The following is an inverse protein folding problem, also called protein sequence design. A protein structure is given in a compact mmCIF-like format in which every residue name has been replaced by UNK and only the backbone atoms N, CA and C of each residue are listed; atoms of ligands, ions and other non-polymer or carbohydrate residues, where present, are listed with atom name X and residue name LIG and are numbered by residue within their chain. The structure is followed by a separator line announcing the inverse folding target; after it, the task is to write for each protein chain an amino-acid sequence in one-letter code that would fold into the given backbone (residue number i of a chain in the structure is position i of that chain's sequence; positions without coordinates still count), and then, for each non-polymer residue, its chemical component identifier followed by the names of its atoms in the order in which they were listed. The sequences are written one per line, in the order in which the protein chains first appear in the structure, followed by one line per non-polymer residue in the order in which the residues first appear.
data_IF_756349046353
#
_entry.id   IF_756349046353
#
_cell.length_a   1.000
_cell.length_b   1.000
_cell.length_c   1.000
_cell.angle_alpha   90.00
_cell.angle_beta   90.00
_cell.angle_gamma   90.00
#
_symmetry.space_group_name_H-M   'P 1'
#
loop_
_entity.id
_entity.type
_entity.pdbx_description
1 polymer ?
#
# COMPACT_ATOMS: atom_id res chain seq x y z
N UNK A 1 -27.47 2.42 1.97
CA UNK A 1 -27.47 3.84 0.65
C UNK A 1 -27.61 2.51 -0.48
N UNK A 2 -28.52 2.65 -1.21
CA UNK A 2 -28.44 1.97 -2.31
C UNK A 2 -28.70 3.11 -4.03
N UNK A 3 -27.90 2.92 -4.76
CA UNK A 3 -27.63 3.53 -5.91
C UNK A 3 -27.10 4.94 -5.35
N UNK A 4 -26.42 4.70 -5.19
CA UNK A 4 -24.82 5.80 -4.53
C UNK A 4 -23.50 5.77 -5.68
N UNK A 5 -23.45 6.57 -6.62
CA UNK A 5 -22.01 6.71 -7.04
C UNK A 5 -21.16 7.92 -6.79
N UNK A 6 -19.91 7.26 -6.59
CA UNK A 6 -19.22 8.35 -5.84
C UNK A 6 -17.49 8.37 -7.45
N UNK A 7 -17.25 9.40 -7.57
CA UNK A 7 -16.05 9.83 -8.39
C UNK A 7 -15.45 11.07 -7.73
N UNK A 8 -14.61 10.87 -6.67
CA UNK A 8 -13.92 11.53 -5.86
C UNK A 8 -13.04 11.29 -5.58
N UNK A 9 -11.83 12.23 -4.93
CA UNK A 9 -10.39 11.71 -4.64
C UNK A 9 -9.35 12.03 -5.89
N UNK A 10 -9.53 13.08 -7.04
CA UNK A 10 -8.58 13.32 -7.86
C UNK A 10 -7.83 14.26 -7.44
N UNK A 11 -7.04 14.18 -6.62
CA UNK A 11 -5.92 15.05 -6.27
C UNK A 11 -4.84 15.24 -7.74
N UNK A 12 -5.03 16.62 -7.74
CA UNK A 12 -3.93 17.24 -9.16
C UNK A 12 -4.13 16.57 -10.89
N UNK A 13 -4.92 15.35 -10.59
CA UNK A 13 -4.98 15.25 -11.96
C UNK A 13 -6.74 14.98 -12.65
N UNK A 14 -7.52 15.62 -11.59
CA UNK A 14 -8.69 15.55 -12.10
C UNK A 14 -9.28 16.47 -13.63
N UNK A 15 -8.70 17.07 -14.08
CA UNK A 15 -9.19 17.42 -15.81
C UNK A 15 -8.31 16.24 -15.95
N UNK A 16 -7.07 15.90 -16.49
CA UNK A 16 -6.85 14.56 -17.10
C UNK A 16 -7.65 13.28 -17.17
N UNK A 17 -7.53 13.04 -16.16
CA UNK A 17 -8.98 12.05 -15.44
C UNK A 17 -9.90 11.84 -15.51
N UNK A 18 -10.22 13.14 -15.61
CA UNK A 18 -12.16 13.11 -15.45
C UNK A 18 -12.83 12.64 -16.53
N UNK A 19 -12.35 12.59 -17.92
CA UNK A 19 -13.41 12.53 -19.32
C UNK A 19 -12.96 10.77 -19.15
N UNK A 20 -11.95 10.47 -18.53
CA UNK A 20 -12.12 8.79 -18.77
C UNK A 20 -13.03 8.35 -17.55
N UNK A 21 -13.19 8.74 -16.30
CA UNK A 21 -13.90 8.49 -15.30
C UNK A 21 -15.22 8.94 -15.52
N UNK A 22 -15.89 9.54 -16.33
CA UNK A 22 -17.26 10.38 -16.73
C UNK A 22 -17.61 9.34 -17.54
N UNK A 23 -16.87 8.96 -18.76
CA UNK A 23 -17.35 7.28 -19.22
C UNK A 23 -17.41 6.33 -18.45
N UNK A 24 -16.45 6.15 -18.18
CA UNK A 24 -16.65 4.43 -17.04
C UNK A 24 -18.10 4.61 -16.17
N UNK A 25 -18.13 5.64 -15.05
CA UNK A 25 -19.14 6.07 -14.23
C UNK A 25 -20.42 5.76 -15.07
N UNK A 26 -20.59 6.57 -16.09
CA UNK A 26 -21.81 6.34 -17.64
C UNK A 26 -22.33 5.03 -17.63
N UNK A 27 -20.70 4.08 -18.17
CA UNK A 27 -21.07 2.83 -18.49
C UNK A 27 -21.53 1.95 -17.01
N UNK A 28 -21.35 2.51 -16.08
CA UNK A 28 -21.16 1.35 -14.44
C UNK A 28 -22.73 1.30 -13.95
N UNK A 29 -23.61 3.16 -14.73
CA UNK A 29 -24.75 3.92 -13.85
C UNK A 29 -25.98 2.81 -15.15
N UNK A 30 -25.12 2.97 -16.30
CA UNK A 30 -26.29 1.95 -17.61
C UNK A 30 -26.45 0.51 -17.68
N UNK A 31 -24.83 -0.31 -17.50
CA UNK A 31 -24.70 -1.41 -18.10
C UNK A 31 -24.24 -2.08 -16.46
N UNK A 32 -24.14 -1.48 -15.40
CA UNK A 32 -23.28 -2.21 -14.46
C UNK A 32 -21.83 -3.07 -14.65
N UNK A 33 -21.63 -2.49 -15.91
CA UNK A 33 -19.75 -2.95 -16.12
C UNK A 33 -19.02 -1.33 -16.54
N UNK A 34 -18.21 -0.58 -15.54
CA UNK A 34 -17.84 0.67 -15.46
C UNK A 34 -16.44 0.42 -16.84
N UNK A 35 -16.06 -1.03 -17.40
CA UNK A 35 -15.13 -1.45 -18.49
C UNK A 35 -15.75 -1.60 -19.60
N UNK A 36 -16.55 -1.42 -19.88
CA UNK A 36 -17.46 -1.48 -20.87
C UNK A 36 -16.92 -1.06 -22.18
N UNK A 37 -16.54 0.42 -22.46
CA UNK A 37 -16.51 1.29 -23.86
C UNK A 37 -15.02 1.44 -23.50
N UNK A 38 -13.98 1.63 -22.41
CA UNK A 38 -12.92 2.15 -21.95
C UNK A 38 -12.14 0.44 -22.16
N UNK A 39 -12.49 -0.27 -22.04
CA UNK A 39 -11.36 -1.96 -22.08
C UNK A 39 -10.42 -1.61 -20.63
N UNK A 40 -11.09 -1.03 -20.14
CA UNK A 40 -9.86 -0.99 -18.84
C UNK A 40 -10.51 -1.83 -17.56
N UNK A 41 -9.50 -2.17 -16.48
CA UNK A 41 -10.26 -2.82 -14.91
C UNK A 41 -10.14 -1.39 -14.33
N UNK A 42 -11.02 -1.17 -13.10
CA UNK A 42 -11.48 -0.25 -12.55
C UNK A 42 -11.29 -0.36 -11.23
N UNK A 43 -10.67 -1.83 -10.56
CA UNK A 43 -10.57 -2.75 -9.29
C UNK A 43 -9.20 -1.87 -8.62
N UNK A 44 -8.52 -0.98 -8.84
CA UNK A 44 -7.92 0.20 -8.00
C UNK A 44 -8.37 1.41 -7.68
N UNK A 45 -9.55 1.63 -8.52
CA UNK A 45 -10.39 2.97 -8.16
C UNK A 45 -11.27 2.41 -7.33
N UNK A 46 -11.84 1.43 -7.28
CA UNK A 46 -13.35 1.09 -6.14
C UNK A 46 -12.82 1.67 -5.19
N UNK A 47 -13.70 2.66 -4.63
CA UNK A 47 -13.77 2.93 -3.25
C UNK A 47 -13.97 1.90 -1.82
N UNK A 48 -14.36 0.89 -2.28
CA UNK A 48 -14.53 -0.40 -1.24
C UNK A 48 -13.39 -1.08 -0.97
N UNK A 49 -12.02 -0.77 -1.71
CA UNK A 49 -10.44 -1.02 -2.26
C UNK A 49 -10.15 -0.88 -0.28
N UNK A 50 -10.86 0.31 -0.03
CA UNK A 50 -10.55 0.22 1.22
C UNK A 50 -11.12 -0.36 2.88
N UNK A 51 -10.17 -0.96 3.57
CA UNK A 51 -10.69 -1.52 4.65
C UNK A 51 -11.53 -0.43 6.10
N UNK A 52 -12.44 -0.58 6.44
CA UNK A 52 -12.97 -0.14 7.14
C UNK A 52 -12.30 0.58 8.59
N UNK A 53 -11.26 -0.20 8.69
CA UNK A 53 -10.36 0.11 10.12
C UNK A 53 -9.39 1.37 9.47
N UNK A 54 -9.21 1.64 8.47
CA UNK A 54 -8.25 3.07 7.94
C UNK A 54 -9.57 4.07 7.91
N UNK A 55 -10.45 3.74 6.76
CA UNK A 55 -11.29 4.90 6.36
C UNK A 55 -12.15 5.84 7.67
N UNK A 56 -12.28 5.09 8.74
CA UNK A 56 -12.65 5.24 9.69
C UNK A 56 -11.94 6.63 10.68
N UNK A 57 -10.85 6.50 10.08
CA UNK A 57 -9.37 7.08 10.73
C UNK A 57 -9.44 8.13 9.86
N UNK A 58 -9.55 9.71 10.50
CA UNK A 58 -9.37 10.87 9.43
C UNK A 58 -7.79 11.18 9.75
N UNK A 59 -7.02 10.71 10.91
CA UNK A 59 -5.80 10.82 11.33
C UNK A 59 -5.07 10.02 10.11
N UNK A 60 -5.25 8.61 10.09
CA UNK A 60 -4.77 8.11 8.73
C UNK A 60 -4.96 8.93 7.53
N UNK A 61 -6.41 8.85 6.96
CA UNK A 61 -6.81 9.22 5.83
C UNK A 61 -5.95 10.53 5.34
N UNK A 62 -5.47 11.54 6.23
CA UNK A 62 -4.81 13.05 6.30
C UNK A 62 -3.29 12.37 6.15
N UNK A 63 -2.92 11.97 6.86
CA UNK A 63 -1.30 10.83 6.92
C UNK A 63 -1.07 10.45 5.57
N UNK A 64 -1.76 9.70 5.07
CA UNK A 64 -1.62 8.76 3.58
C UNK A 64 -2.02 10.16 2.37
N UNK A 65 -2.85 10.70 2.84
CA UNK A 65 -3.03 11.70 1.36
C UNK A 65 -2.00 12.90 1.66
N UNK A 66 -1.62 13.01 2.43
CA UNK A 66 -0.58 14.29 2.50
C UNK A 66 1.18 13.19 1.93
N UNK A 67 1.10 12.20 1.94
CA UNK A 67 2.56 11.43 2.17
C UNK A 67 2.21 11.08 0.54
N UNK A 68 1.27 10.59 -0.31
CA UNK A 68 0.42 10.88 -1.69
C UNK A 68 1.10 12.03 -2.42
N UNK A 69 0.32 13.11 -1.46
CA UNK A 69 0.71 14.20 -2.32
C UNK A 69 2.53 14.38 -2.10
N UNK A 70 3.23 14.41 -1.09
CA UNK A 70 4.78 14.83 -1.12
C UNK A 70 5.51 13.99 -1.97
N UNK A 71 4.65 13.20 -2.31
CA UNK A 71 5.26 11.81 -3.20
C UNK A 71 5.36 11.80 -4.90
N UNK A 72 4.23 12.91 -5.40
CA UNK A 72 3.53 12.85 -6.67
C UNK A 72 3.99 12.63 -7.18
N UNK A 73 5.58 13.46 -7.28
CA UNK A 73 6.67 13.43 -8.66
C UNK A 73 7.74 12.69 -8.25
N UNK A 74 7.81 11.89 -6.98
CA UNK A 74 8.53 11.49 -6.86
C UNK A 74 9.13 10.07 -7.54
N UNK A 75 10.39 9.54 -7.36
CA UNK A 75 10.56 7.99 -8.18
C UNK A 75 10.29 7.33 -7.32
N UNK A 76 9.28 6.50 -7.73
CA UNK A 76 8.77 5.35 -7.08
C UNK A 76 9.62 3.95 -7.30
N UNK A 77 9.99 3.44 -6.66
CA UNK A 77 10.90 2.47 -6.25
C UNK A 77 10.04 0.95 -6.22
N UNK A 78 10.01 -0.21 -6.97
CA UNK A 78 9.16 -1.40 -6.94
C UNK A 78 9.12 -1.83 -5.51
N UNK A 79 10.06 -1.76 -4.46
CA UNK A 79 9.81 -2.44 -3.47
C UNK A 79 9.22 -0.84 -2.35
N UNK A 80 9.65 -0.02 -2.67
CA UNK A 80 9.29 1.11 -1.73
C UNK A 80 7.67 1.16 -1.55
N UNK A 81 8.55 0.71 0.54
CA UNK A 81 7.00 1.51 0.83
C UNK A 81 6.80 2.59 1.78
N UNK A 82 5.34 2.70 1.79
CA UNK A 82 4.94 4.24 2.03
C UNK A 82 5.45 4.13 4.10
N UNK A 83 6.45 4.62 4.19
CA UNK A 83 7.13 4.47 5.65
C UNK A 83 6.92 5.89 6.19
N UNK A 84 6.41 6.73 5.76
CA UNK A 84 6.95 8.47 5.91
C UNK A 84 5.84 8.74 7.32
N UNK A 85 5.13 8.39 7.59
CA UNK A 85 4.16 8.41 8.83
C UNK A 85 4.00 7.44 9.63
N UNK A 86 4.35 7.47 11.13
CA UNK A 86 4.24 6.48 11.96
C UNK A 86 2.59 6.49 12.47
N UNK A 87 1.77 7.41 12.23
CA UNK A 87 0.58 7.35 12.20
C UNK A 87 -0.21 6.58 10.99
N UNK A 88 0.83 6.14 10.32
CA UNK A 88 0.10 5.55 8.53
C UNK A 88 0.47 3.82 8.86
N UNK A 89 1.14 3.53 9.86
CA UNK A 89 1.70 1.92 9.82
C UNK A 89 1.33 1.73 11.65
N UNK A 90 0.93 0.39 11.65
CA UNK A 90 0.54 -0.67 13.12
C UNK A 90 -0.91 -0.40 13.30
N UNK A 91 -1.76 0.11 12.24
CA UNK A 91 -2.94 0.39 12.42
C UNK A 91 -4.06 -1.01 12.22
N UNK A 92 -3.12 -1.80 11.67
CA UNK A 92 -3.93 -3.64 11.99
C UNK A 92 -3.04 -4.69 12.26
N UNK A 93 -2.46 -5.02 13.19
CA UNK A 93 -1.22 -6.45 13.85
C UNK A 93 -2.27 -7.62 13.62
N UNK A 94 -1.63 -8.73 12.74
CA UNK A 94 -1.84 -9.85 13.42
C UNK A 94 -1.38 -10.31 14.80
N UNK A 95 -2.14 -11.47 15.46
CA UNK A 95 -1.96 -11.77 16.68
C UNK A 95 -0.24 -12.46 16.79
N UNK A 96 0.62 -12.91 15.33
CA UNK A 96 1.54 -13.50 15.77
C UNK A 96 2.51 -12.01 15.36
N UNK A 97 2.12 -10.74 15.12
CA UNK A 97 3.19 -9.89 15.07
C UNK A 97 4.20 -9.87 15.71
N UNK A 98 3.80 -9.40 17.11
CA UNK A 98 5.13 -9.82 18.04
C UNK A 98 6.00 -10.61 18.00
N UNK A 99 5.55 -11.81 17.47
CA UNK A 99 6.07 -13.44 18.21
C UNK A 99 7.42 -13.15 16.36
N UNK A 100 6.42 -12.46 15.49
CA UNK A 100 7.40 -12.75 13.98
C UNK A 100 8.24 -11.43 14.82
N UNK A 101 8.01 -10.20 14.79
CA UNK A 101 8.82 -9.34 14.66
C UNK A 101 10.16 -10.06 16.01
N UNK A 102 10.10 -10.48 16.63
CA UNK A 102 10.65 -11.03 17.70
C UNK A 102 11.98 -12.13 16.93
N UNK A 103 11.08 -12.69 15.94
CA UNK A 103 11.91 -13.55 14.80
C UNK A 103 12.55 -12.81 14.03
N UNK A 104 12.82 -11.75 13.81
CA UNK A 104 13.65 -10.62 12.76
C UNK A 104 12.42 -10.36 11.66
N UNK A 105 11.15 -10.60 11.87
CA UNK A 105 10.19 -10.44 10.21
C UNK A 105 10.77 -8.58 10.03
N UNK A 106 10.82 -8.36 8.87
CA UNK A 106 10.69 -6.99 8.44
C UNK A 106 9.20 -6.86 7.97
N UNK A 107 8.74 -5.68 8.48
CA UNK A 107 7.14 -5.49 8.02
C UNK A 107 7.11 -4.49 7.05
N UNK A 108 6.03 -4.49 5.96
CA UNK A 108 5.52 -4.03 5.07
C UNK A 108 4.26 -3.91 5.44
N UNK A 109 3.62 -2.80 5.30
CA UNK A 109 1.90 -2.63 5.01
C UNK A 109 1.04 -2.77 4.05
N UNK A 110 -0.29 -3.75 3.71
CA UNK A 110 -1.03 -3.50 2.58
C UNK A 110 -1.78 -1.99 2.88
N UNK A 111 -1.55 -1.48 1.95
CA UNK A 111 -2.02 -0.05 1.96
C UNK A 111 -3.69 -0.34 1.83
N UNK A 112 -4.27 -1.39 1.23
CA UNK A 112 -5.74 -1.52 1.27
C UNK A 112 -5.93 -2.06 2.42
N UNK A 113 -5.64 -2.57 3.05
CA UNK A 113 -5.96 -4.15 4.40
C UNK A 113 -5.03 -3.50 5.22
N UNK A 114 -3.99 -2.41 5.38
CA UNK A 114 -3.12 -2.21 6.18
C UNK A 114 -2.50 -2.61 7.60
N UNK A 115 -2.94 -4.46 7.20
CA UNK A 115 -2.08 -5.02 7.89
C UNK A 115 -0.75 -5.19 7.46
N UNK A 116 0.14 -5.26 8.95
CA UNK A 116 1.37 -5.26 8.72
C UNK A 116 1.70 -6.68 8.57
N UNK A 117 2.37 -6.85 7.24
CA UNK A 117 2.52 -8.13 6.98
C UNK A 117 4.07 -8.24 7.26
N UNK A 118 4.68 -9.65 7.22
CA UNK A 118 6.32 -10.00 7.31
C UNK A 118 6.67 -10.28 5.35
N UNK A 119 7.53 -9.23 5.04
CA UNK A 119 7.86 -9.55 3.38
C UNK A 119 9.45 -10.48 3.76
N UNK A 120 9.86 -10.18 4.55
CA UNK A 120 10.65 -11.41 4.63
C UNK A 120 11.54 -11.14 6.10
N UNK A 121 12.55 -12.00 6.54
CA UNK A 121 13.26 -12.23 7.77
C UNK A 121 14.68 -11.82 7.69
N UNK A 122 14.94 -11.26 8.43
CA UNK A 122 16.43 -10.59 8.69
C UNK A 122 16.90 -10.70 9.77
N UNK A 123 17.48 -11.33 10.58
CA UNK A 123 17.88 -11.72 12.29
C UNK A 123 18.87 -11.02 12.21
N UNK A 124 19.88 -10.54 11.47
CA UNK A 124 20.78 -9.95 11.84
C UNK A 124 20.58 -8.05 12.04
N UNK A 125 19.52 -7.76 11.33
CA UNK A 125 19.22 -6.35 11.49
C UNK A 125 17.19 -6.82 11.52
N UNK A 126 16.86 -7.23 12.72
CA UNK A 126 15.64 -6.77 13.09
C UNK A 126 14.73 -5.38 13.27
N UNK A 127 13.61 -4.72 12.30
CA UNK A 127 13.27 -3.99 12.20
C UNK A 127 13.62 -2.95 13.41
N UNK A 128 14.31 -2.20 13.44
CA UNK A 128 14.38 -1.20 14.47
C UNK A 128 13.25 -0.21 13.97
N UNK A 129 12.55 0.07 15.27
CA UNK A 129 12.26 1.10 15.54
C UNK A 129 12.46 2.53 15.73
N UNK A 130 12.94 3.24 14.14
CA UNK A 130 13.68 4.63 14.44
C UNK A 130 13.06 5.40 15.89
N UNK A 131 13.94 6.14 16.64
CA UNK A 131 13.32 7.03 17.86
C UNK A 131 12.17 8.44 16.84
N UNK A 132 11.38 7.78 16.91
CA UNK A 132 10.12 8.76 16.38
C UNK A 132 9.23 8.15 15.99
N UNK A 133 8.83 6.69 15.86
CA UNK A 133 7.67 5.81 15.85
C UNK A 133 7.62 5.52 14.61
N UNK A 134 8.94 5.61 13.25
CA UNK A 134 8.63 5.12 12.17
C UNK A 134 9.10 3.78 12.00
N UNK A 135 8.76 2.73 11.45
CA UNK A 135 9.02 1.52 10.88
C UNK A 135 10.08 1.88 9.69
N UNK A 136 11.21 2.36 9.84
CA UNK A 136 12.20 2.52 8.66
C UNK A 136 13.11 1.56 8.80
N UNK A 137 12.98 0.52 7.46
CA UNK A 137 14.66 -0.12 7.50
C UNK A 137 14.71 0.81 6.22
N UNK A 138 15.86 1.18 6.29
CA UNK A 138 16.78 2.16 5.36
C UNK A 138 16.98 0.98 4.03
N UNK A 139 16.19 0.68 3.30
CA UNK A 139 16.19 -0.43 1.94
C UNK A 139 17.06 0.79 1.07
N UNK A 140 18.05 -0.26 0.54
CA UNK A 140 18.85 0.94 -0.50
C UNK A 140 17.50 0.39 -1.99
N UNK A 141 16.45 1.08 -1.93
CA UNK A 141 15.91 1.39 -3.01
C UNK A 141 16.66 1.47 -4.59
N UNK A 142 16.04 0.38 -5.36
CA UNK A 142 16.84 -0.01 -6.52
C UNK A 142 15.71 -0.74 -7.29
N UNK A 143 15.98 -0.13 -8.61
CA UNK A 143 14.97 -1.00 -9.97
C UNK A 143 15.47 -2.32 -9.86
N UNK A 144 16.67 -2.76 -9.87
CA UNK A 144 17.08 -3.87 -9.68
C UNK A 144 17.20 -4.66 -8.40
N UNK A 145 16.25 -5.55 -8.45
CA UNK A 145 15.95 -6.28 -7.40
C UNK A 145 16.89 -7.46 -6.55
N UNK A 146 17.88 -7.78 -7.65
CA UNK A 146 19.40 -8.31 -7.26
C UNK A 146 19.75 -7.87 -5.91
N UNK A 147 19.97 -6.44 -6.18
CA UNK A 147 20.50 -5.39 -5.37
C UNK A 147 20.06 -4.69 -3.84
N UNK A 148 19.09 -5.30 -3.98
CA UNK A 148 17.71 -4.84 -2.65
C UNK A 148 18.92 -5.81 -1.80
N UNK A 149 18.42 -5.83 -0.29
CA UNK A 149 19.21 -5.78 0.72
C UNK A 149 18.34 -7.05 1.27
N UNK A 150 17.32 -7.44 0.26
CA UNK A 150 15.71 -8.64 1.18
C UNK A 150 16.42 -9.69 0.23
N UNK A 151 17.12 -9.67 -0.89
CA UNK A 151 16.99 -10.77 -1.56
C UNK A 151 18.00 -11.95 -1.32
N UNK A 152 19.13 -11.83 -0.87
CA UNK A 152 19.81 -12.96 0.31
C UNK A 152 18.47 -13.56 1.09
N UNK A 153 17.95 -12.79 2.16
CA UNK A 153 16.50 -13.14 2.92
C UNK A 153 15.78 -14.10 2.51
N UNK A 154 15.18 -13.88 1.32
CA UNK A 154 13.84 -14.05 0.65
C UNK A 154 14.50 -15.46 -0.25
N UNK A 155 16.14 -15.78 -1.12
CA UNK A 155 16.36 -16.95 -1.21
C UNK A 155 16.59 -17.86 -0.05
N UNK A 156 17.34 -17.71 0.99
CA UNK A 156 17.34 -18.35 2.24
C UNK A 156 16.66 -18.90 2.50
N UNK A 157 14.81 -18.10 2.63
CA UNK A 157 13.63 -18.59 2.74
C UNK A 157 12.94 -19.51 1.98
N UNK A 158 13.25 -19.08 0.81
CA UNK A 158 12.31 -19.80 -0.42
C UNK A 158 13.61 -20.87 -0.19
N UNK A 159 14.43 -21.52 0.07
CA UNK A 159 15.49 -22.52 0.02
C UNK A 159 14.88 -23.58 1.31
N UNK A 160 14.64 -22.85 2.27
CA UNK A 160 13.75 -23.73 3.66
C UNK A 160 12.42 -23.80 3.76
N UNK A 161 11.55 -23.54 2.62
CA UNK A 161 10.20 -23.79 2.34
C UNK A 161 10.17 -25.05 1.50
N UNK A 162 11.57 -25.47 0.74
CA UNK A 162 11.80 -26.32 -0.28
C UNK A 162 12.46 -27.51 0.08
N UNK A 163 13.44 -27.46 1.20
CA UNK A 163 13.81 -28.55 1.66
C UNK A 163 13.57 -28.56 3.39
#
# INVERSE_FOLDING_TARGET
TENLWIATGFNSLGIQTGPGVGVALADWIVTGDPGRTLKADFAELDVRRFHPHYTDSSAWCTARGLEGYAREYGVRYPTEEFSSYPDARGVRLSSLHECLHTSGAVFGSIAESGFERPLHFNPESPHQLSEGGGLHTQEVLSFDARKAEWWGSVEAEHRAARE
#
